data_IF_568420496518
#
_entry.id   IF_568420496518
#
_cell.length_a   1.000
_cell.length_b   1.000
_cell.length_c   1.000
_cell.angle_alpha   90.00
_cell.angle_beta   90.00
_cell.angle_gamma   90.00
#
_symmetry.space_group_name_H-M   'P 1'
#
loop_
_entity.id
_entity.type
_entity.pdbx_description
1 polymer ?
#
# COMPACT_ATOMS: atom_id res chain seq x y z
N UNK A 1 -30.87 -7.05 13.75
CA UNK A 1 -29.65 -6.99 12.79
C UNK A 1 -28.50 -6.20 13.71
N UNK A 2 -27.78 -6.58 14.20
CA UNK A 2 -26.61 -5.43 15.22
C UNK A 2 -25.32 -5.89 13.80
N UNK A 3 -25.31 -4.71 13.34
CA UNK A 3 -23.92 -4.67 11.70
C UNK A 3 -22.79 -4.17 13.01
N UNK A 4 -21.91 -4.88 13.34
CA UNK A 4 -20.57 -4.42 13.82
C UNK A 4 -19.82 -3.43 12.87
N UNK A 5 -19.56 -2.62 13.86
CA UNK A 5 -18.99 -1.00 13.62
C UNK A 5 -17.75 -1.17 12.82
N UNK A 6 -16.30 -2.54 12.97
CA UNK A 6 -15.98 -2.73 12.15
C UNK A 6 -16.09 -3.26 11.06
N UNK A 7 -17.42 -4.07 10.97
CA UNK A 7 -17.75 -4.89 9.41
C UNK A 7 -18.12 -3.62 8.23
N UNK A 8 -19.20 -2.54 8.88
CA UNK A 8 -19.55 -1.61 7.64
C UNK A 8 -18.21 -0.39 7.47
N UNK A 9 -17.46 -0.62 8.24
CA UNK A 9 -15.93 0.11 7.94
C UNK A 9 -14.88 -0.78 7.06
N UNK A 10 -15.51 -1.86 6.99
CA UNK A 10 -14.54 -2.71 5.90
C UNK A 10 -15.13 -2.67 4.90
N UNK A 11 -16.21 -3.03 4.77
CA UNK A 11 -16.70 -2.86 3.55
C UNK A 11 -17.16 -1.47 2.60
N UNK A 12 -17.35 -0.18 3.39
CA UNK A 12 -17.58 1.26 3.33
C UNK A 12 -15.92 1.41 2.66
N UNK A 13 -15.00 0.45 3.17
CA UNK A 13 -13.42 1.01 2.38
C UNK A 13 -13.19 0.16 1.15
N UNK A 14 -13.21 -1.08 1.25
CA UNK A 14 -13.35 -1.50 0.30
C UNK A 14 -14.01 -0.97 -1.05
N UNK A 15 -15.36 -0.47 -0.75
CA UNK A 15 -16.64 -0.12 -1.92
C UNK A 15 -15.70 1.09 -2.28
N UNK A 16 -14.88 2.19 -1.58
CA UNK A 16 -14.41 3.14 -1.95
C UNK A 16 -13.10 2.80 -2.64
N UNK A 17 -12.05 2.04 -2.13
CA UNK A 17 -11.29 1.96 -3.17
C UNK A 17 -11.38 1.01 -4.08
N UNK A 18 -12.12 0.24 -4.85
CA UNK A 18 -12.91 -0.17 -6.25
C UNK A 18 -13.32 1.05 -7.06
N UNK A 19 -14.56 2.05 -6.39
CA UNK A 19 -14.51 2.83 -7.11
C UNK A 19 -13.56 3.57 -7.70
N UNK A 20 -12.30 4.37 -6.80
CA UNK A 20 -11.51 4.97 -7.27
C UNK A 20 -10.61 4.44 -7.36
N UNK A 21 -10.42 3.24 -8.15
CA UNK A 21 -9.84 2.87 -8.64
C UNK A 21 -10.23 2.55 -9.88
N UNK A 22 -11.19 1.99 -10.10
CA UNK A 22 -12.08 2.05 -11.55
C UNK A 22 -12.37 3.78 -12.47
N UNK A 23 -12.47 4.67 -11.13
CA UNK A 23 -12.44 6.02 -11.82
C UNK A 23 -11.25 6.70 -12.69
N UNK A 24 -10.12 6.00 -11.52
CA UNK A 24 -8.82 6.99 -11.53
C UNK A 24 -7.58 5.93 -12.16
N UNK A 25 -7.83 4.83 -12.42
CA UNK A 25 -6.46 3.93 -12.34
C UNK A 25 -6.91 2.99 -13.18
N UNK A 26 -6.37 3.02 -14.67
CA UNK A 26 -6.72 2.22 -15.88
C UNK A 26 -5.51 0.86 -14.99
N UNK A 27 -6.43 -0.38 -15.02
CA UNK A 27 -5.39 -1.65 -14.12
C UNK A 27 -5.31 -3.13 -15.27
N UNK A 28 -5.99 -2.31 -16.39
CA UNK A 28 -5.69 -3.57 -17.32
C UNK A 28 -4.59 -3.45 -17.86
N UNK A 29 -4.06 -4.74 -17.75
CA UNK A 29 -2.52 -5.66 -18.76
C UNK A 29 -1.38 -4.65 -17.87
N UNK A 30 -1.80 -4.37 -16.34
CA UNK A 30 -0.30 -3.24 -15.96
C UNK A 30 0.22 -4.22 -15.11
N UNK A 31 1.14 -3.95 -15.15
CA UNK A 31 2.43 -3.97 -13.06
C UNK A 31 1.92 -3.45 -12.26
N UNK A 32 1.41 -3.54 -11.34
CA UNK A 32 0.92 -2.98 -9.94
C UNK A 32 1.98 -3.34 -8.92
N UNK A 33 2.29 -2.24 -8.07
CA UNK A 33 2.84 -2.39 -6.93
C UNK A 33 1.70 -2.11 -5.69
N UNK A 34 1.54 -3.22 -5.38
CA UNK A 34 0.76 -3.21 -4.04
C UNK A 34 1.66 -2.80 -2.66
N UNK A 35 1.41 -1.81 -1.83
CA UNK A 35 2.01 -1.73 -0.19
C UNK A 35 2.09 -2.07 1.10
N UNK A 36 2.01 -3.41 1.36
CA UNK A 36 1.52 -3.71 3.00
C UNK A 36 -0.06 -4.43 2.39
N UNK A 37 0.06 -5.45 2.60
CA UNK A 37 -1.76 -6.44 2.79
C UNK A 37 -1.07 -7.66 3.56
N UNK A 38 -1.70 -7.51 4.31
CA UNK A 38 -1.87 -9.13 4.80
C UNK A 38 -2.50 -9.84 4.57
N UNK A 39 -4.04 -9.41 4.03
CA UNK A 39 -5.20 -10.41 3.23
C UNK A 39 -5.28 -9.79 1.99
N UNK A 40 -5.23 -10.40 0.76
CA UNK A 40 -5.08 -10.29 -0.34
C UNK A 40 -6.23 -9.88 -1.03
N UNK A 41 -6.96 -8.75 -0.31
CA UNK A 41 -8.29 -8.44 -0.91
C UNK A 41 -7.85 -7.02 -1.91
N UNK A 42 -6.85 -6.74 -2.10
CA UNK A 42 -6.44 -5.03 -3.09
C UNK A 42 -6.28 -6.34 -3.87
N UNK A 43 -5.46 -7.12 -4.08
CA UNK A 43 -4.84 -7.89 -4.71
C UNK A 43 -6.24 -8.48 -5.91
N UNK A 44 -6.92 -9.25 -4.83
CA UNK A 44 -8.39 -9.71 -5.77
C UNK A 44 -9.04 -8.62 -6.42
N UNK A 45 -9.03 -7.70 -6.23
CA UNK A 45 -9.68 -6.53 -6.91
C UNK A 45 -8.72 -6.03 -7.49
N UNK A 46 -7.55 -5.71 -7.67
CA UNK A 46 -7.14 -5.80 -8.87
C UNK A 46 -6.82 -6.82 -10.30
N UNK A 47 -6.93 -8.25 -9.61
CA UNK A 47 -6.87 -9.08 -10.59
C UNK A 47 -8.07 -9.25 -11.77
N UNK A 48 -9.25 -8.86 -10.76
CA UNK A 48 -10.87 -9.23 -11.22
C UNK A 48 -11.21 -7.78 -12.65
N UNK A 49 -10.13 -6.44 -12.43
CA UNK A 49 -9.59 -5.36 -12.70
C UNK A 49 -8.90 -5.72 -14.12
N UNK A 50 -8.26 -7.25 -14.27
CA UNK A 50 -7.14 -7.38 -15.24
C UNK A 50 -6.19 -6.80 -15.06
N UNK A 51 -5.38 -6.82 -13.74
CA UNK A 51 -4.03 -6.47 -13.90
C UNK A 51 -3.09 -8.08 -14.41
N UNK A 52 -2.03 -7.57 -15.07
CA UNK A 52 -1.06 -8.27 -15.42
C UNK A 52 -0.27 -9.08 -14.75
N UNK A 53 0.34 -8.32 -13.82
CA UNK A 53 1.09 -8.62 -12.66
C UNK A 53 0.90 -7.86 -11.74
N UNK A 54 0.93 -8.44 -10.22
CA UNK A 54 1.18 -7.46 -9.40
C UNK A 54 2.61 -8.11 -8.38
N UNK A 55 3.07 -6.59 -7.87
CA UNK A 55 4.59 -7.23 -7.15
C UNK A 55 3.89 -7.10 -5.15
N UNK A 56 3.70 -7.57 -4.21
CA UNK A 56 3.35 -7.28 -3.17
C UNK A 56 4.88 -7.02 -2.52
N UNK A 57 4.85 -6.19 -2.13
CA UNK A 57 6.06 -5.33 -1.07
C UNK A 57 5.03 -5.56 0.41
N UNK A 58 5.90 -6.51 0.90
CA UNK A 58 5.16 -6.45 2.72
C UNK A 58 6.36 -7.30 3.38
N UNK A 59 6.17 -6.95 4.65
CA UNK A 59 7.31 -7.22 6.24
C UNK A 59 7.03 -8.82 6.37
N UNK A 60 5.99 -8.95 5.68
CA UNK A 60 5.73 -10.41 6.58
C UNK A 60 5.61 -11.27 5.15
N UNK A 61 5.59 -12.94 5.76
CA UNK A 61 5.68 -13.54 4.50
C UNK A 61 4.80 -14.53 4.14
N UNK A 62 4.22 -13.77 2.79
CA UNK A 62 3.15 -14.11 1.83
C UNK A 62 3.47 -15.55 0.86
N UNK A 63 2.38 -15.98 1.00
CA UNK A 63 2.96 -17.45 0.14
C UNK A 63 1.69 -17.44 -0.40
N UNK A 64 1.88 -17.06 -1.87
CA UNK A 64 1.04 -17.03 -3.08
C UNK A 64 1.35 -18.24 -4.24
N UNK A 65 0.10 -18.87 -4.77
CA UNK A 65 -0.14 -19.94 -5.83
C UNK A 65 -0.02 -19.03 -6.96
N UNK A 66 -0.52 -17.78 -7.14
CA UNK A 66 -1.45 -17.61 -8.06
C UNK A 66 -0.42 -16.80 -8.70
N UNK A 67 -0.23 -17.36 -10.23
CA UNK A 67 0.67 -17.40 -11.41
C UNK A 67 0.88 -15.53 -11.47
N UNK A 68 0.54 -14.37 -11.31
CA UNK A 68 -0.01 -13.09 -11.57
C UNK A 68 0.78 -12.13 -9.94
N UNK A 69 0.91 -13.14 -8.96
CA UNK A 69 0.97 -12.24 -7.52
C UNK A 69 2.92 -12.78 -7.42
N UNK A 70 3.14 -11.31 -6.84
CA UNK A 70 4.89 -11.52 -7.03
C UNK A 70 5.02 -11.30 -5.51
N UNK A 71 5.53 -12.34 -4.20
CA UNK A 71 5.66 -11.24 -3.50
C UNK A 71 6.96 -11.42 -3.03
N UNK A 72 7.21 -10.02 -2.73
CA UNK A 72 8.94 -9.28 -2.31
C UNK A 72 9.32 -8.85 -0.67
N UNK A 73 10.02 -8.96 -0.17
CA UNK A 73 9.96 -8.60 0.73
C UNK A 73 10.99 -6.81 1.17
N UNK A 74 10.69 -5.92 1.53
CA UNK A 74 11.12 -4.89 1.21
C UNK A 74 13.08 -4.81 0.92
N UNK A 75 13.94 -5.89 2.12
CA UNK A 75 15.54 -5.94 2.39
C UNK A 75 15.60 -6.68 0.33
N UNK A 76 14.92 -7.56 -0.22
CA UNK A 76 14.83 -8.17 -1.26
C UNK A 76 14.55 -6.94 -2.49
N UNK A 77 13.60 -6.45 -1.94
CA UNK A 77 12.89 -5.20 -3.11
C UNK A 77 14.31 -4.38 -3.01
N UNK A 78 14.41 -3.78 -2.20
CA UNK A 78 15.52 -2.73 -2.02
C UNK A 78 17.21 -3.44 -2.90
N UNK A 79 17.67 -4.45 -2.60
CA UNK A 79 18.45 -4.90 -3.53
C UNK A 79 18.30 -5.30 -5.14
N UNK A 80 17.11 -5.34 -4.83
CA UNK A 80 16.86 -5.44 -6.72
C UNK A 80 16.65 -4.28 -7.06
N UNK A 81 16.38 -2.88 -6.50
CA UNK A 81 16.74 -1.83 -7.01
C UNK A 81 17.57 -1.24 -7.26
N UNK A 82 18.68 -1.46 -6.60
CA UNK A 82 19.56 -1.17 -6.02
C UNK A 82 20.86 -1.91 -7.05
N UNK A 83 20.52 -3.09 -7.61
CA UNK A 83 21.24 -3.77 -8.54
C UNK A 83 20.82 -3.66 -10.29
N UNK A 84 19.77 -2.70 -10.29
CA UNK A 84 19.35 -2.25 -11.29
C UNK A 84 18.23 -3.32 -12.44
N UNK A 85 17.63 -4.18 -11.34
CA UNK A 85 16.87 -5.53 -11.52
C UNK A 85 15.52 -5.44 -11.68
N UNK A 86 14.81 -4.57 -10.49
CA UNK A 86 13.71 -4.25 -10.62
C UNK A 86 12.99 -3.74 -11.56
N UNK A 87 12.02 -4.35 -11.97
CA UNK A 87 10.84 -3.86 -12.68
C UNK A 87 10.05 -2.73 -12.60
N UNK A 88 9.60 -1.69 -13.10
CA UNK A 88 9.15 -0.07 -12.77
C UNK A 88 7.63 -0.58 -13.04
N UNK A 89 6.76 -0.32 -12.58
CA UNK A 89 5.29 -0.21 -12.17
C UNK A 89 4.43 0.64 -12.84
N UNK A 90 3.32 0.08 -13.31
CA UNK A 90 2.97 1.40 -14.37
C UNK A 90 1.89 1.77 -13.27
N UNK A 91 1.53 1.47 -11.85
CA UNK A 91 0.70 2.06 -11.09
C UNK A 91 1.33 1.49 -10.03
N UNK A 92 0.89 1.68 -8.53
CA UNK A 92 0.85 1.78 -7.18
C UNK A 92 -0.37 1.69 -6.32
N UNK A 93 -0.14 1.19 -5.66
CA UNK A 93 -1.65 1.12 -4.66
C UNK A 93 -1.00 0.67 -2.98
N UNK A 94 -1.52 1.33 -2.14
CA UNK A 94 -1.21 1.00 -1.29
C UNK A 94 -2.65 1.67 -0.11
N UNK A 95 -3.03 0.75 0.97
CA UNK A 95 -4.15 1.11 1.58
C UNK A 95 -4.05 0.63 3.06
N UNK A 96 -4.19 1.74 4.21
CA UNK A 96 -3.87 1.48 5.63
C UNK A 96 -3.00 0.70 5.64
N UNK A 97 -1.28 1.18 5.51
CA UNK A 97 -0.32 0.22 5.70
C UNK A 97 0.63 1.27 5.84
N UNK A 98 1.14 2.16 4.93
CA UNK A 98 2.27 3.23 4.97
C UNK A 98 1.81 3.95 5.71
N UNK A 99 1.22 4.26 7.01
CA UNK A 99 1.13 5.32 8.04
C UNK A 99 1.98 4.42 9.48
N UNK A 100 2.07 3.38 9.47
CA UNK A 100 3.39 2.12 10.30
C UNK A 100 4.41 2.53 9.56
N UNK A 101 4.85 2.78 8.77
CA UNK A 101 6.12 2.44 8.33
C UNK A 101 7.07 3.45 9.11
N UNK A 102 8.29 2.87 9.36
CA UNK A 102 9.31 3.87 10.96
C UNK A 102 8.80 3.76 11.91
N UNK A 103 7.99 2.89 12.84
CA UNK A 103 7.42 2.59 13.83
C UNK A 103 7.51 1.09 14.86
N UNK A 104 8.48 0.11 13.76
CA UNK A 104 9.24 -0.94 14.45
C UNK A 104 8.06 -1.90 14.66
N UNK A 105 6.52 -1.66 14.42
CA UNK A 105 5.51 -2.63 14.34
C UNK A 105 5.90 -3.82 13.68
N UNK A 106 6.37 -3.70 12.22
CA UNK A 106 6.34 -5.11 11.52
C UNK A 106 8.16 -5.23 11.21
N UNK A 107 9.09 -4.76 11.96
CA UNK A 107 10.58 -5.07 12.16
C UNK A 107 11.33 -3.93 11.09
N UNK A 108 10.57 -2.86 10.93
CA UNK A 108 10.88 -1.96 10.36
C UNK A 108 11.75 -1.23 11.37
N UNK A 109 12.97 -0.42 10.96
CA UNK A 109 13.39 0.28 11.58
C UNK A 109 12.85 1.44 12.29
N UNK A 110 13.05 1.84 13.36
CA UNK A 110 11.90 3.46 14.05
C UNK A 110 12.69 4.62 13.10
N UNK A 111 11.91 5.69 12.46
CA UNK A 111 11.88 6.22 12.09
C UNK A 111 10.86 7.22 11.92
N UNK A 112 11.10 8.57 12.45
CA UNK A 112 9.96 9.57 12.42
C UNK A 112 9.28 10.09 11.05
N UNK A 113 10.12 9.69 10.43
CA UNK A 113 9.87 9.90 8.63
C UNK A 113 9.52 8.73 7.80
N UNK A 114 9.33 7.60 8.31
CA UNK A 114 9.72 6.64 7.62
C UNK A 114 7.99 6.14 6.51
N UNK A 115 6.95 7.22 6.52
CA UNK A 115 5.99 6.98 5.87
C UNK A 115 6.08 7.88 4.49
N UNK A 116 7.27 9.05 4.76
CA UNK A 116 7.34 9.86 3.53
C UNK A 116 8.28 9.13 2.83
N UNK A 117 9.76 8.49 3.50
CA UNK A 117 10.77 7.70 2.75
C UNK A 117 10.03 6.62 2.08
N UNK A 118 9.01 5.94 2.60
CA UNK A 118 8.45 4.32 1.64
C UNK A 118 7.76 5.15 0.64
N UNK A 119 7.06 6.29 0.57
CA UNK A 119 6.38 6.99 -0.49
C UNK A 119 7.59 7.29 -1.43
N UNK A 120 8.66 8.19 -1.29
CA UNK A 120 9.47 8.55 -2.21
C UNK A 120 10.17 7.12 -2.93
N UNK A 121 10.22 6.31 -1.63
CA UNK A 121 11.52 5.01 -2.67
C UNK A 121 10.12 4.40 -3.50
N UNK A 122 9.12 4.39 -3.63
CA UNK A 122 8.01 3.43 -3.87
C UNK A 122 8.13 4.65 -5.87
N UNK A 123 8.00 5.93 -4.77
CA UNK A 123 7.66 6.84 -6.02
C UNK A 123 9.30 6.27 -7.21
N UNK A 124 10.28 6.34 -6.84
CA UNK A 124 11.44 6.45 -7.60
C UNK A 124 11.66 4.63 -8.45
N UNK A 125 10.35 3.95 -8.05
CA UNK A 125 10.14 2.53 -8.78
C UNK A 125 8.85 2.48 -9.81
N UNK A 126 8.26 3.62 -9.88
CA UNK A 126 7.26 4.23 -11.30
C UNK A 126 7.28 4.44 -12.56
N UNK A 127 6.55 3.98 -13.04
CA UNK A 127 7.07 4.91 -14.37
C UNK A 127 6.83 6.16 -14.85
N UNK A 128 7.41 6.99 -15.62
CA UNK A 128 6.66 8.48 -15.94
C UNK A 128 5.42 8.07 -16.19
N UNK A 129 4.55 9.59 -15.18
CA UNK A 129 3.04 9.30 -15.95
C UNK A 129 2.40 8.04 -14.65
N UNK A 130 3.25 7.01 -14.31
CA UNK A 130 2.70 6.15 -13.01
C UNK A 130 1.53 6.63 -12.33
N UNK A 131 -0.03 6.42 -11.95
CA UNK A 131 -0.78 6.54 -11.27
C UNK A 131 -0.30 5.49 -9.23
N UNK A 132 -0.58 6.67 -8.46
CA UNK A 132 -0.39 6.26 -7.18
C UNK A 132 -1.88 6.44 -6.50
N UNK A 133 -2.37 4.99 -5.71
CA UNK A 133 -3.72 4.97 -4.86
C UNK A 133 -3.12 5.28 -3.90
N UNK A 134 -3.33 6.38 -2.51
CA UNK A 134 -2.82 5.84 -1.15
C UNK A 134 -4.37 5.91 -0.42
N UNK A 135 -4.60 4.78 0.30
CA UNK A 135 -5.42 5.11 1.24
C UNK A 135 -5.17 5.50 2.74
N UNK A 136 -5.24 5.91 3.31
CA UNK A 136 -4.38 6.53 4.95
C UNK A 136 -5.96 6.81 5.55
N UNK A 137 -5.50 6.94 6.71
CA UNK A 137 -6.64 7.61 7.86
C UNK A 137 -7.03 8.55 7.99
N UNK A 138 -8.07 9.17 7.96
CA UNK A 138 -7.97 10.61 8.35
C UNK A 138 -8.66 11.35 9.41
N UNK A 139 -8.14 12.22 9.79
CA UNK A 139 -8.51 12.64 11.45
C UNK A 139 -6.81 13.69 11.59
N UNK A 140 -7.15 14.35 12.79
CA UNK A 140 -5.89 14.95 13.45
C UNK A 140 -4.77 14.70 13.09
N UNK A 141 -3.87 14.63 13.45
CA UNK A 141 -2.64 14.59 13.82
C UNK A 141 -2.76 13.46 14.95
N UNK A 142 -2.17 12.29 15.07
CA UNK A 142 -2.37 11.54 16.25
C UNK A 142 -1.15 10.59 16.39
N UNK A 143 -0.90 10.30 17.35
CA UNK A 143 0.69 9.05 17.71
C UNK A 143 -0.40 8.12 18.30
N UNK A 144 -0.74 7.22 18.27
CA UNK A 144 -1.68 6.27 18.65
C UNK A 144 -0.83 5.08 19.36
N UNK A 145 -0.60 4.54 20.44
CA UNK A 145 0.08 3.57 20.66
C UNK A 145 -0.84 2.63 21.28
N UNK A 146 -1.23 1.32 20.39
CA UNK A 146 -2.39 0.43 21.01
C UNK A 146 -1.34 -0.81 21.30
N UNK A 147 -1.41 -0.90 22.61
CA UNK A 147 -0.48 -2.72 22.20
C UNK A 147 0.70 -3.34 21.52
N UNK A 148 1.48 -1.79 21.44
CA UNK A 148 2.85 -1.92 21.23
C UNK A 148 2.93 -1.80 19.90
N UNK A 149 2.05 -0.91 19.39
CA UNK A 149 2.17 -0.43 18.27
C UNK A 149 2.04 1.12 17.98
N UNK A 150 2.58 1.65 17.39
CA UNK A 150 2.67 3.44 17.39
C UNK A 150 2.47 3.57 16.05
N UNK A 151 1.20 4.77 15.73
CA UNK A 151 0.61 5.21 14.75
C UNK A 151 1.36 6.68 14.67
N UNK A 152 1.97 7.03 13.44
CA UNK A 152 2.03 8.05 13.66
C UNK A 152 1.07 8.91 11.90
N UNK A 153 0.39 10.03 12.20
CA UNK A 153 -0.34 10.09 11.02
C UNK A 153 0.37 11.74 10.81
N UNK A 154 1.16 11.37 9.89
CA UNK A 154 2.01 13.25 9.51
C UNK A 154 1.45 13.35 8.01
N UNK A 155 0.21 13.75 8.10
CA UNK A 155 -0.36 14.41 6.32
C UNK A 155 -0.54 15.68 6.72
N UNK A 156 0.68 16.98 5.98
CA UNK A 156 0.40 18.22 6.04
C UNK A 156 -0.20 18.60 4.23
N UNK A 157 -1.24 18.01 4.50
CA UNK A 157 -2.32 18.34 3.43
C UNK A 157 -3.03 19.53 4.34
N UNK A 158 -2.71 20.12 4.49
CA UNK A 158 -3.45 21.44 4.99
C UNK A 158 -3.75 22.84 3.42
N UNK A 159 -4.39 22.47 2.07
CA UNK A 159 -4.19 23.17 1.10
C UNK A 159 -5.44 24.31 1.66
N UNK A 160 -6.20 25.18 2.40
CA UNK A 160 -6.55 26.14 2.02
C UNK A 160 -6.29 27.00 0.94
N UNK A 161 -6.82 27.15 0.01
CA UNK A 161 -7.53 27.80 -0.81
C UNK A 161 -8.54 27.51 -1.71
#
# INVERSE_FOLDING_TARGET
MIIMPHLYHYILSNYLLCSHLQHYMDVQNQHILVIGTQVPWIEAILLDMGAKKITILEYNDIVSQHPQLFPIKPKDFAQKYLNGTLEQFDAMVTFSSIEHSGLGTYGDSINPWGDLITMAKAWCTLKPKAKALVGVPYGPDVVQVLYRSVSFFHFPFSKKR
#
